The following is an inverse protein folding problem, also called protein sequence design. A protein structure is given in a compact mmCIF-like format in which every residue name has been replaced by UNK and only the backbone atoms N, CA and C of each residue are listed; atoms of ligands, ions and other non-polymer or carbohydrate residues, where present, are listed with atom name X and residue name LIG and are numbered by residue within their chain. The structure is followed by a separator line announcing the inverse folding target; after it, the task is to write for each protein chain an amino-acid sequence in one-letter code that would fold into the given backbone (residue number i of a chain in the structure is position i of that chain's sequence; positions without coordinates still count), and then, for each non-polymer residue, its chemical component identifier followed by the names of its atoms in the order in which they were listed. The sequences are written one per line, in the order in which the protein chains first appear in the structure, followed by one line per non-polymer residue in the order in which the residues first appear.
data_IF_560042582579
#
_entry.id   IF_560042582579
#
_cell.length_a   1.000
_cell.length_b   1.000
_cell.length_c   1.000
_cell.angle_alpha   90.00
_cell.angle_beta   90.00
_cell.angle_gamma   90.00
#
_symmetry.space_group_name_H-M   'P 1'
#
loop_
_entity.id
_entity.type
_entity.pdbx_description
1 polymer ?
#
# COMPACT_ATOMS: atom_id res chain seq x y z
N UNK A 1 -5.92 6.59 14.46
CA UNK A 1 -7.48 5.82 14.13
C UNK A 1 -6.91 4.35 14.45
N UNK A 2 -7.67 3.11 14.99
CA UNK A 2 -6.88 2.04 15.83
C UNK A 2 -7.94 1.13 14.30
N UNK A 3 -6.85 0.72 13.73
CA UNK A 3 -7.35 -0.47 12.79
C UNK A 3 -6.17 -1.59 13.45
N UNK A 4 -7.28 -2.86 13.18
CA UNK A 4 -7.20 -4.23 13.82
C UNK A 4 -7.42 -4.95 12.01
N UNK A 5 -6.07 -5.95 12.06
CA UNK A 5 -6.34 -7.00 11.13
C UNK A 5 -7.56 -7.96 10.66
N UNK A 6 -8.96 -7.01 11.02
CA UNK A 6 -10.27 -7.88 10.87
C UNK A 6 -11.33 -7.14 8.70
N UNK A 7 -9.90 -5.99 8.39
CA UNK A 7 -10.17 -5.72 7.03
C UNK A 7 -9.94 -6.21 6.14
N UNK A 8 -9.00 -6.98 6.06
CA UNK A 8 -8.81 -7.86 5.00
C UNK A 8 -9.64 -9.23 5.51
N UNK A 9 -10.53 -10.06 4.59
CA UNK A 9 -11.85 -11.14 4.94
C UNK A 9 -11.70 -11.65 6.01
N UNK A 10 -12.70 -12.76 6.59
CA UNK A 10 -12.76 -13.92 7.36
C UNK A 10 -11.80 -14.87 7.76
N UNK A 11 -11.24 -14.76 6.54
CA UNK A 11 -10.15 -15.74 6.50
C UNK A 11 -8.22 -15.63 5.97
N UNK A 12 -8.08 -14.68 6.58
CA UNK A 12 -6.96 -13.52 7.26
C UNK A 12 -5.81 -14.27 8.17
N UNK A 13 -4.54 -14.47 7.87
CA UNK A 13 -3.68 -15.60 8.67
C UNK A 13 -2.42 -14.47 8.64
N UNK A 14 -1.51 -14.56 9.46
CA UNK A 14 -0.66 -13.73 9.82
C UNK A 14 0.76 -15.17 9.32
N UNK A 15 1.78 -14.51 8.71
CA UNK A 15 2.74 -15.16 8.54
C UNK A 15 4.21 -14.43 8.64
N UNK A 16 5.11 -15.05 9.52
CA UNK A 16 6.61 -13.83 9.42
C UNK A 16 7.53 -13.92 7.65
N UNK A 17 8.00 -13.04 7.80
CA UNK A 17 8.44 -12.66 6.50
C UNK A 17 9.98 -11.69 6.39
N UNK A 18 10.32 -11.39 5.44
CA UNK A 18 11.53 -10.16 5.58
C UNK A 18 11.23 -9.36 4.79
N UNK A 19 11.70 -8.21 4.98
CA UNK A 19 10.83 -6.92 4.43
C UNK A 19 12.52 -6.11 3.94
N UNK A 20 13.27 -5.54 2.91
CA UNK A 20 14.05 -5.13 2.71
C UNK A 20 13.97 -3.67 2.75
N UNK A 21 14.68 -3.01 3.36
CA UNK A 21 15.28 -1.44 3.74
C UNK A 21 15.73 -0.98 2.35
N UNK A 22 15.52 0.26 2.55
CA UNK A 22 16.32 1.27 1.48
C UNK A 22 17.68 1.16 1.83
N UNK A 23 18.69 1.01 2.95
CA UNK A 23 19.83 0.82 3.24
C UNK A 23 20.63 -0.77 2.44
N UNK A 24 19.38 -1.67 2.17
CA UNK A 24 20.07 -2.99 1.47
C UNK A 24 19.60 -3.74 2.98
N UNK A 25 19.55 -3.53 3.86
CA UNK A 25 18.96 -4.71 5.09
C UNK A 25 17.98 -4.96 5.22
N UNK A 26 17.85 -6.01 5.90
CA UNK A 26 16.26 -6.71 5.86
C UNK A 26 16.18 -6.88 7.40
N UNK A 27 14.69 -7.43 7.36
CA UNK A 27 14.04 -7.05 8.89
C UNK A 27 12.97 -8.04 8.79
N UNK A 28 12.40 -8.51 10.22
CA UNK A 28 11.59 -10.06 10.05
C UNK A 28 10.22 -8.92 10.97
N UNK A 29 9.18 -9.26 9.55
CA UNK A 29 7.90 -8.84 9.91
C UNK A 29 7.33 -9.16 9.50
N UNK A 30 5.48 -9.24 10.32
CA UNK A 30 4.46 -9.94 9.88
C UNK A 30 3.51 -9.37 9.00
N UNK A 31 3.38 -10.46 8.18
CA UNK A 31 2.90 -10.49 6.63
C UNK A 31 0.89 -10.88 6.83
N UNK A 32 0.20 -10.10 6.30
CA UNK A 32 -1.31 -9.85 6.67
C UNK A 32 -1.35 -10.98 5.21
N UNK A 33 -2.29 -12.01 4.98
CA UNK A 33 -2.23 -12.74 3.76
C UNK A 33 -3.69 -13.65 3.70
N UNK A 34 -4.33 -13.39 2.81
CA UNK A 34 -5.35 -14.55 2.36
C UNK A 34 -5.30 -14.96 1.05
N UNK A 35 -6.93 -15.86 0.55
CA UNK A 35 -6.42 -16.64 -0.23
C UNK A 35 -7.60 -15.98 -1.48
N UNK A 36 -8.37 -14.56 -0.98
CA UNK A 36 -9.69 -13.68 -1.76
C UNK A 36 -8.81 -13.06 -3.16
N UNK A 37 -9.33 -13.31 -4.15
CA UNK A 37 -9.04 -11.84 -4.97
C UNK A 37 -8.86 -10.56 -4.89
N UNK A 38 -7.73 -9.82 -4.94
CA UNK A 38 -7.62 -8.67 -4.92
C UNK A 38 -7.90 -7.96 -5.56
N UNK A 39 -7.71 -6.26 -5.25
CA UNK A 39 -7.85 -5.37 -6.18
C UNK A 39 -6.48 -4.57 -6.29
N UNK A 40 -6.17 -5.26 -7.60
CA UNK A 40 -4.75 -4.77 -7.87
C UNK A 40 -4.76 -4.73 -9.39
N UNK A 41 -3.65 -3.81 -9.92
CA UNK A 41 -3.52 -3.24 -11.38
C UNK A 41 -2.28 -3.30 -11.67
N UNK A 42 -1.78 -3.71 -12.57
CA UNK A 42 -0.19 -3.45 -12.85
C UNK A 42 -0.30 -2.23 -13.87
N UNK A 43 1.50 -1.15 -13.56
CA UNK A 43 1.61 -0.84 -14.70
C UNK A 43 2.81 -0.65 -14.83
N UNK A 44 3.56 -0.47 -15.85
CA UNK A 44 4.73 -0.41 -16.47
C UNK A 44 5.99 -0.62 -15.87
N UNK A 45 6.05 0.18 -14.46
CA UNK A 45 7.07 0.16 -14.13
C UNK A 45 6.61 0.24 -11.87
N UNK A 46 5.61 -0.17 -11.59
CA UNK A 46 4.84 -0.14 -10.30
C UNK A 46 3.53 -1.60 -10.26
N UNK A 47 2.95 -1.62 -9.10
CA UNK A 47 1.13 -2.12 -8.76
C UNK A 47 0.99 -1.43 -7.82
N UNK A 48 -0.68 -0.82 -8.25
CA UNK A 48 -1.38 -0.70 -7.27
C UNK A 48 -1.96 -1.19 -6.68
N UNK A 49 -2.21 -1.76 -5.47
CA UNK A 49 -3.36 -2.41 -4.48
C UNK A 49 -4.06 -1.29 -3.78
N UNK A 50 -5.58 -1.77 -4.25
CA UNK A 50 -6.81 -1.22 -3.41
C UNK A 50 -7.09 -2.13 -2.26
N UNK A 51 -7.11 -1.52 -1.01
CA UNK A 51 -7.88 -2.44 0.48
C UNK A 51 -9.29 -1.41 0.29
N UNK A 52 -10.43 -1.79 0.51
CA UNK A 52 -11.87 -1.04 0.67
C UNK A 52 -11.74 -1.32 2.34
N UNK A 53 -12.02 -0.48 3.25
CA UNK A 53 -12.59 -0.26 4.08
C UNK A 53 -13.90 -0.63 4.46
N UNK A 54 -14.42 -1.54 5.12
CA UNK A 54 -16.00 -1.69 5.87
C UNK A 54 -16.10 -0.64 6.69
N UNK A 55 -16.64 0.65 5.65
CA UNK A 55 -17.35 1.40 6.74
C UNK A 55 -18.61 2.11 6.16
N UNK A 56 -19.60 2.60 6.89
CA UNK A 56 -21.21 2.49 6.69
C UNK A 56 -21.20 2.91 5.67
N UNK A 57 -21.68 4.43 5.10
CA UNK A 57 -22.28 5.47 3.93
C UNK A 57 -21.02 5.73 3.26
N UNK A 58 -19.86 5.73 3.82
CA UNK A 58 -18.76 6.49 3.62
C UNK A 58 -17.48 5.35 2.75
N UNK A 59 -17.18 5.63 1.36
CA UNK A 59 -16.31 4.29 1.15
C UNK A 59 -15.11 4.57 1.25
N UNK A 60 -14.20 4.43 2.04
CA UNK A 60 -12.85 4.51 2.17
C UNK A 60 -12.09 3.41 1.53
N UNK A 61 -10.85 3.60 1.24
CA UNK A 61 -10.10 2.74 0.44
C UNK A 61 -8.86 2.80 0.69
N UNK A 62 -7.73 2.24 1.45
CA UNK A 62 -6.20 2.48 1.43
C UNK A 62 -5.60 1.82 -0.06
N UNK A 63 -4.94 2.81 -0.56
CA UNK A 63 -3.77 2.55 -2.00
C UNK A 63 -2.69 1.79 -1.72
N UNK A 64 -1.91 1.25 -1.95
CA UNK A 64 -0.46 1.04 -1.74
C UNK A 64 0.00 0.67 -3.03
N UNK A 65 0.99 1.60 -3.55
CA UNK A 65 1.60 1.88 -5.07
C UNK A 65 3.28 1.23 -4.36
N UNK A 66 3.43 0.15 -5.32
CA UNK A 66 4.58 -0.92 -5.08
C UNK A 66 5.32 -0.30 -6.45
N UNK A 67 6.64 0.12 -6.38
CA UNK A 67 7.39 -0.08 -7.38
C UNK A 67 7.99 -1.37 -7.68
N UNK A 68 8.06 -1.97 -8.53
CA UNK A 68 9.41 -3.07 -8.63
C UNK A 68 10.57 -3.19 -8.41
N UNK A 69 10.66 -1.93 -9.05
CA UNK A 69 12.19 -1.48 -8.37
C UNK A 69 12.77 -1.92 -6.74
N UNK A 70 13.25 -1.99 -6.12
CA UNK A 70 14.00 -1.73 -4.54
C UNK A 70 13.82 -0.83 -4.12
N UNK A 71 14.44 0.09 -4.56
CA UNK A 71 14.97 1.73 -4.96
C UNK A 71 13.97 2.36 -5.80
N UNK A 72 12.99 1.60 -6.14
CA UNK A 72 11.80 2.84 -7.23
C UNK A 72 10.86 3.78 -6.42
N UNK A 73 11.07 3.33 -4.92
CA UNK A 73 9.98 4.82 -4.60
C UNK A 73 10.26 6.51 -4.55
N UNK A 74 11.55 6.94 -4.78
CA UNK A 74 11.89 7.98 -5.03
C UNK A 74 11.52 8.46 -6.43
N UNK A 75 11.28 7.52 -7.22
CA UNK A 75 11.31 7.93 -8.77
C UNK A 75 9.74 7.78 -9.16
N UNK A 76 8.91 6.94 -8.19
CA UNK A 76 7.26 6.86 -8.07
C UNK A 76 6.64 8.28 -7.27
N UNK A 77 7.49 8.22 -6.73
CA UNK A 77 7.08 9.76 -5.61
C UNK A 77 7.04 10.87 -6.73
N UNK A 78 8.12 11.03 -7.25
CA UNK A 78 8.06 11.90 -8.63
C UNK A 78 7.53 12.07 -9.79
N UNK A 79 6.99 10.88 -10.11
CA UNK A 79 5.85 10.54 -11.15
C UNK A 79 4.44 11.15 -10.35
N UNK A 80 4.50 10.82 -9.14
CA UNK A 80 2.85 11.41 -8.44
C UNK A 80 3.09 12.47 -8.93
N UNK A 81 3.86 13.01 -8.42
CA UNK A 81 4.23 14.84 -8.37
C UNK A 81 4.28 15.56 -9.27
N UNK A 82 4.53 14.58 -10.65
CA UNK A 82 4.68 15.66 -11.80
C UNK A 82 3.62 15.47 -12.76
N UNK A 83 2.80 14.56 -12.53
CA UNK A 83 1.52 13.71 -13.42
C UNK A 83 0.60 14.74 -13.00
N UNK A 84 -0.16 15.78 -13.47
CA UNK A 84 -1.48 16.10 -12.65
C UNK A 84 -2.42 14.49 -13.21
N UNK A 85 -3.39 14.43 -11.82
CA UNK A 85 -4.37 13.42 -12.12
C UNK A 85 -3.92 12.00 -11.83
N UNK A 86 -2.66 12.04 -11.45
CA UNK A 86 -1.90 10.73 -11.82
C UNK A 86 -2.59 9.93 -10.49
N UNK A 87 -3.43 9.81 -9.26
CA UNK A 87 -3.94 9.34 -8.58
C UNK A 87 -5.41 8.63 -9.06
N UNK A 88 -5.65 9.90 -9.81
CA UNK A 88 -6.81 9.67 -9.86
C UNK A 88 -7.03 8.61 -11.21
N UNK A 89 -6.19 8.43 -11.89
CA UNK A 89 -5.87 7.50 -13.25
C UNK A 89 -5.37 6.21 -12.99
N UNK A 90 -4.69 6.42 -12.20
CA UNK A 90 -4.24 5.06 -11.31
C UNK A 90 -4.91 4.05 -10.18
N UNK A 91 -6.21 3.80 -10.17
CA UNK A 91 -6.95 3.01 -9.15
C UNK A 91 -7.55 1.83 -9.91
N UNK A 92 -7.13 0.72 -9.03
CA UNK A 92 -7.62 -0.54 -9.21
C UNK A 92 -8.93 -0.62 -9.24
N UNK A 93 -9.81 -1.04 -10.15
CA UNK A 93 -11.06 -1.28 -10.39
C UNK A 93 -11.37 -2.91 -10.23
N UNK A 94 -10.67 -3.76 -10.61
CA UNK A 94 -11.46 -5.11 -11.06
C UNK A 94 -10.46 -6.08 -9.48
N UNK A 95 -10.93 -6.86 -9.75
CA UNK A 95 -10.31 -7.74 -8.42
C UNK A 95 -9.57 -9.14 -9.50
N UNK A 96 -8.24 -9.51 -9.19
CA UNK A 96 -7.72 -10.45 -9.74
C UNK A 96 -6.93 -11.47 -8.26
N UNK A 97 -6.89 -12.51 -9.26
CA UNK A 97 -6.49 -14.14 -8.34
C UNK A 97 -4.91 -13.99 -8.16
N UNK A 98 -4.49 -14.27 -6.84
CA UNK A 98 -3.17 -14.35 -6.93
C UNK A 98 -2.84 -15.54 -6.34
N UNK A 99 -1.51 -15.53 -6.71
CA UNK A 99 -0.67 -17.11 -6.04
C UNK A 99 -0.15 -16.80 -4.60
N UNK A 100 0.41 -15.68 -4.34
CA UNK A 100 1.05 -15.01 -3.43
C UNK A 100 0.83 -13.63 -3.53
N UNK A 101 0.42 -13.19 -2.41
CA UNK A 101 -0.24 -12.09 -1.41
C UNK A 101 -0.16 -11.69 0.36
N UNK A 102 0.80 -10.14 0.42
CA UNK A 102 1.66 -10.12 1.78
C UNK A 102 0.96 -8.95 1.51
N UNK A 103 0.87 -8.42 2.61
CA UNK A 103 0.81 -6.62 3.24
C UNK A 103 1.97 -6.99 3.99
N UNK A 104 2.85 -6.20 4.96
CA UNK A 104 3.50 -5.83 6.12
C UNK A 104 2.49 -5.34 7.26
N UNK A 105 2.39 -5.78 8.43
CA UNK A 105 1.42 -5.04 9.24
C UNK A 105 2.20 -3.94 10.10
N UNK A 106 1.50 -2.82 9.46
CA UNK A 106 2.65 -1.65 9.96
C UNK A 106 1.54 -1.36 11.49
N UNK A 107 2.26 -0.47 12.15
CA UNK A 107 1.70 0.88 13.21
C UNK A 107 2.55 2.14 13.00
N UNK A 108 2.54 2.92 13.09
CA UNK A 108 3.25 4.51 13.25
C UNK A 108 2.21 5.59 13.50
N UNK A 109 3.02 6.66 14.85
CA UNK A 109 2.54 7.97 14.34
C UNK A 109 3.34 8.96 13.73
N UNK A 110 3.27 10.05 13.18
CA UNK A 110 3.97 10.84 12.73
C UNK A 110 3.49 12.25 12.67
N UNK A 111 4.57 13.07 13.14
CA UNK A 111 3.90 14.72 13.30
C UNK A 111 4.94 15.62 12.81
N UNK A 112 4.81 16.42 12.04
CA UNK A 112 5.65 17.20 11.61
C UNK A 112 4.68 18.89 11.75
N UNK A 113 5.65 19.92 11.39
CA UNK A 113 5.26 20.95 11.91
C UNK A 113 5.14 21.61 10.09
N UNK A 114 3.62 21.89 9.99
CA UNK A 114 3.25 22.01 8.50
C UNK A 114 3.84 23.57 8.24
N UNK A 115 3.72 24.87 9.28
CA UNK A 115 4.26 25.50 8.63
C UNK A 115 5.71 26.07 8.16
N UNK A 116 6.89 24.54 8.28
CA UNK A 116 8.09 24.88 7.90
C UNK A 116 8.24 23.82 6.27
N UNK A 117 7.00 23.51 6.02
CA UNK A 117 6.73 23.26 4.63
C UNK A 117 6.28 23.31 3.97
N UNK A 118 4.99 24.79 4.09
CA UNK A 118 4.35 25.53 3.37
C UNK A 118 4.92 26.61 3.17
N UNK A 119 6.19 26.97 3.59
CA UNK A 119 7.16 28.15 3.21
C UNK A 119 6.65 28.61 1.57
N UNK A 120 6.27 29.38 1.25
CA UNK A 120 6.64 29.93 0.46
C UNK A 120 7.87 30.42 -0.19
#
# INVERSE_FOLDING_TARGET
MHYTSKDLGAKDSIHTGDIMNLDGTSVKVLYMTNSEDQYLEDYDSFQVLRLPYVEDQRQFSMYIYLPYDKDGLPSLLEKIGSKPGFIDNHIAHHRVSLGAFGIPKFKFSFEFEASDVLKD
#
